data_IF_396722335798
#
_entry.id   IF_396722335798
#
_cell.length_a   1.000
_cell.length_b   1.000
_cell.length_c   1.000
_cell.angle_alpha   90.00
_cell.angle_beta   90.00
_cell.angle_gamma   90.00
#
_symmetry.space_group_name_H-M   'P 1'
#
loop_
_entity.id
_entity.type
_entity.pdbx_description
1 polymer ?
#
# COMPACT_ATOMS: atom_id res chain seq x y z
N UNK A 1 -0.06 12.02 -13.97
CA UNK A 1 0.24 11.00 -12.99
C UNK A 1 0.13 11.69 -11.28
N UNK A 2 -0.58 11.88 -10.56
CA UNK A 2 -0.36 12.83 -9.19
C UNK A 2 0.76 12.41 -8.57
N UNK A 3 1.09 13.51 -8.25
CA UNK A 3 2.37 13.79 -6.91
C UNK A 3 1.75 13.06 -6.01
N UNK A 4 2.83 12.19 -5.57
CA UNK A 4 2.57 11.54 -3.83
C UNK A 4 2.51 12.75 -2.79
N UNK A 5 3.45 13.41 -2.82
CA UNK A 5 3.24 15.11 -1.96
C UNK A 5 2.01 15.35 -2.11
N UNK A 6 0.93 15.29 -2.84
CA UNK A 6 -0.45 15.50 -3.26
C UNK A 6 -1.40 14.76 -2.29
N UNK A 7 -1.24 13.45 -2.72
CA UNK A 7 -1.93 11.98 -2.53
C UNK A 7 -1.61 11.67 -0.67
N UNK A 8 -0.86 12.25 -0.44
CA UNK A 8 -0.25 11.36 1.24
C UNK A 8 -1.17 12.99 2.08
N UNK A 9 -1.44 14.19 1.32
CA UNK A 9 -2.52 14.92 2.19
C UNK A 9 -3.45 14.50 2.05
N UNK A 10 -4.31 13.85 1.66
CA UNK A 10 -5.61 13.45 1.52
C UNK A 10 -6.38 12.46 2.60
N UNK A 11 -7.39 12.70 2.92
CA UNK A 11 -7.63 12.26 4.28
C UNK A 11 -9.05 11.36 3.54
N UNK A 12 -8.94 10.41 5.06
CA UNK A 12 -10.11 9.35 4.78
C UNK A 12 -11.79 10.21 4.63
N UNK A 13 -12.45 9.25 3.81
CA UNK A 13 -13.52 9.86 3.31
C UNK A 13 -13.80 10.99 1.94
N UNK A 14 -12.56 11.52 1.99
CA UNK A 14 -12.45 12.39 1.00
C UNK A 14 -13.15 11.98 -0.69
N UNK A 15 -13.91 12.72 -0.89
CA UNK A 15 -14.77 12.53 -2.18
C UNK A 15 -13.48 11.90 -3.67
N UNK A 16 -13.60 10.80 -3.57
CA UNK A 16 -12.83 11.02 -5.42
C UNK A 16 -13.56 11.51 -6.25
N UNK A 17 -13.35 12.70 -7.21
CA UNK A 17 -14.23 12.40 -8.73
C UNK A 17 -13.72 12.48 -9.61
N UNK A 18 -14.50 11.02 -10.09
CA UNK A 18 -14.36 10.64 -11.26
C UNK A 18 -13.96 11.41 -12.60
N UNK A 19 -14.52 12.49 -12.48
CA UNK A 19 -14.36 13.01 -13.91
C UNK A 19 -13.19 13.96 -14.33
N UNK A 20 -12.14 13.60 -13.45
CA UNK A 20 -10.95 14.16 -14.05
C UNK A 20 -9.58 13.22 -13.93
N UNK A 21 -10.07 11.74 -13.11
CA UNK A 21 -8.66 10.93 -13.15
C UNK A 21 -9.77 9.29 -13.81
N UNK A 22 -8.56 8.57 -15.03
CA UNK A 22 -9.45 7.69 -15.36
C UNK A 22 -8.91 6.71 -14.69
N UNK A 23 -10.07 6.09 -13.48
CA UNK A 23 -9.65 5.21 -12.71
C UNK A 23 -10.21 3.90 -13.52
N UNK A 24 -9.39 2.69 -12.93
CA UNK A 24 -10.01 1.69 -13.19
C UNK A 24 -10.12 0.94 -12.20
N UNK A 25 -11.54 0.75 -11.85
CA UNK A 25 -11.71 -0.52 -10.94
C UNK A 25 -11.34 -1.69 -10.92
N UNK A 26 -10.67 -2.45 -10.06
CA UNK A 26 -10.04 -3.83 -10.07
C UNK A 26 -10.87 -4.65 -9.08
N UNK A 27 -11.69 -4.49 -8.22
CA UNK A 27 -12.97 -5.47 -7.52
C UNK A 27 -13.16 -4.78 -6.04
N UNK A 28 -13.71 -5.19 -5.32
CA UNK A 28 -13.57 -5.76 -3.79
C UNK A 28 -12.95 -3.82 -3.23
N UNK A 29 -13.44 -2.99 -4.20
CA UNK A 29 -13.63 -1.51 -3.63
C UNK A 29 -12.04 -0.89 -4.16
N UNK A 30 -11.18 -1.57 -5.02
CA UNK A 30 -9.88 -1.57 -4.89
C UNK A 30 -9.66 -0.68 -6.42
N UNK A 31 -9.31 0.46 -7.17
CA UNK A 31 -9.08 0.91 -7.62
C UNK A 31 -7.47 1.53 -7.97
N UNK A 32 -7.20 1.41 -9.48
CA UNK A 32 -5.97 1.81 -10.01
C UNK A 32 -6.23 3.46 -10.96
N UNK A 33 -4.94 4.08 -10.55
CA UNK A 33 -5.08 5.60 -10.69
C UNK A 33 -4.12 5.78 -11.87
N UNK A 34 -2.66 4.71 -11.90
CA UNK A 34 -1.95 4.56 -12.47
C UNK A 34 -1.14 2.91 -13.03
N UNK A 35 0.37 2.97 -13.09
CA UNK A 35 0.82 1.76 -13.39
C UNK A 35 1.35 1.26 -12.15
N UNK A 36 1.58 2.17 -11.14
CA UNK A 36 2.18 1.74 -9.26
C UNK A 36 1.19 2.68 -8.52
N UNK A 37 0.25 3.37 -8.85
CA UNK A 37 -0.65 3.63 -7.99
C UNK A 37 -1.76 3.51 -7.94
N UNK A 38 -3.11 3.41 -6.30
CA UNK A 38 -3.52 2.58 -6.49
C UNK A 38 -4.43 2.80 -5.48
N UNK A 39 -5.73 3.08 -5.31
CA UNK A 39 -6.38 3.40 -3.97
C UNK A 39 -7.99 2.70 -3.37
N UNK A 40 -8.35 1.98 -2.21
CA UNK A 40 -9.00 1.71 -1.53
C UNK A 40 -10.13 2.50 -1.48
N UNK A 41 -11.65 2.52 -1.62
CA UNK A 41 -12.60 3.58 -2.09
C UNK A 41 -13.70 2.82 -1.45
N UNK A 42 -14.50 3.06 -0.56
CA UNK A 42 -16.26 2.55 -0.69
C UNK A 42 -17.27 3.41 -1.82
N UNK A 43 -17.90 2.82 -2.42
CA UNK A 43 -18.93 3.25 -3.38
C UNK A 43 -20.23 3.67 -2.43
N UNK A 44 -20.74 5.33 -2.81
CA UNK A 44 -21.80 5.83 -2.73
C UNK A 44 -22.95 5.78 -2.98
N UNK A 45 -24.05 6.41 -3.37
CA UNK A 45 -24.35 7.27 -3.92
C UNK A 45 -25.17 8.83 -3.22
N UNK A 46 -25.03 9.41 -4.31
CA UNK A 46 -25.58 10.67 -3.62
C UNK A 46 -25.78 12.03 -4.73
N UNK A 47 -27.09 12.09 -4.76
CA UNK A 47 -27.85 12.70 -5.98
C UNK A 47 -28.26 12.02 -6.78
N UNK A 48 -28.16 10.46 -6.72
CA UNK A 48 -28.06 9.38 -7.98
C UNK A 48 -26.91 9.50 -8.78
N UNK A 49 -25.52 10.29 -8.14
CA UNK A 49 -24.32 10.06 -9.00
C UNK A 49 -24.04 8.49 -7.57
N UNK A 50 -23.18 7.72 -8.70
CA UNK A 50 -22.04 7.11 -8.12
C UNK A 50 -21.05 7.90 -7.53
N UNK A 51 -20.36 7.96 -6.04
CA UNK A 51 -19.45 8.63 -6.10
C UNK A 51 -18.28 7.14 -5.41
N UNK A 52 -16.96 7.91 -4.77
CA UNK A 52 -16.42 7.23 -4.17
C UNK A 52 -15.16 7.80 -3.18
N UNK A 53 -15.67 7.00 -1.83
CA UNK A 53 -15.03 7.42 -0.61
C UNK A 53 -13.38 7.43 -0.41
N UNK A 54 -12.07 7.81 -0.40
CA UNK A 54 -11.28 7.32 -0.67
C UNK A 54 -11.21 6.85 1.03
N UNK A 55 -10.26 5.63 1.16
CA UNK A 55 -9.97 4.86 2.30
C UNK A 55 -9.17 4.90 2.69
N UNK A 56 -7.69 4.74 1.49
CA UNK A 56 -6.59 4.32 1.84
C UNK A 56 -6.10 4.83 0.16
N UNK A 57 -4.59 4.63 0.28
CA UNK A 57 -3.54 4.97 -0.99
C UNK A 57 -2.71 3.29 -0.93
N UNK A 58 -2.38 2.91 -2.31
CA UNK A 58 -1.38 2.17 -2.30
C UNK A 58 -0.31 2.63 -3.23
N UNK A 59 0.90 2.49 -2.87
CA UNK A 59 1.66 2.13 -3.97
C UNK A 59 2.26 0.72 -4.41
N UNK A 60 3.04 0.24 -5.62
CA UNK A 60 3.07 -0.99 -5.67
C UNK A 60 3.97 -1.13 -6.77
N UNK A 61 4.72 -2.15 -7.14
CA UNK A 61 5.45 -1.83 -8.15
C UNK A 61 5.01 -2.47 -9.56
N UNK A 62 4.17 -2.67 -9.34
CA UNK A 62 3.15 -3.25 -10.30
C UNK A 62 1.92 -3.84 -10.27
N UNK A 63 0.97 -3.93 -10.96
CA UNK A 63 -0.20 -4.13 -10.84
C UNK A 63 -0.13 -5.70 -9.85
N UNK A 64 0.37 -6.77 -10.63
CA UNK A 64 0.82 -8.24 -10.12
C UNK A 64 1.35 -7.54 -8.44
N UNK A 65 1.94 -7.22 -8.15
CA UNK A 65 2.67 -6.71 -6.97
C UNK A 65 1.33 -6.36 -5.92
N UNK A 66 0.58 -5.30 -6.33
CA UNK A 66 -0.52 -4.54 -5.94
C UNK A 66 -1.49 -5.57 -5.70
N UNK A 67 -1.60 -6.97 -6.81
CA UNK A 67 -2.64 -8.05 -6.10
C UNK A 67 -2.03 -8.85 -5.49
N UNK A 68 -0.61 -9.28 -5.31
CA UNK A 68 -0.22 -10.26 -3.91
C UNK A 68 -0.40 -9.49 -2.43
N UNK A 69 -0.21 -7.94 -2.36
CA UNK A 69 -0.42 -6.89 -1.70
C UNK A 69 -1.98 -7.40 -0.83
N UNK A 70 -2.82 -6.93 -1.63
CA UNK A 70 -4.08 -6.76 -1.34
C UNK A 70 -5.29 -8.09 -1.45
N UNK A 71 -5.27 -8.71 -2.80
CA UNK A 71 -5.74 -10.04 -2.55
C UNK A 71 -5.41 -11.33 -2.16
N UNK A 72 -3.84 -11.19 -1.86
CA UNK A 72 -3.35 -12.41 -1.47
C UNK A 72 -2.91 -13.50 -3.11
N UNK A 73 -2.74 -12.45 -4.34
CA UNK A 73 -2.48 -13.38 -4.89
C UNK A 73 -1.10 -13.38 -5.36
N UNK A 74 -0.31 -15.01 -4.60
CA UNK A 74 1.06 -15.14 -4.74
C UNK A 74 1.26 -15.54 -5.84
N UNK A 75 0.69 -16.81 -6.85
CA UNK A 75 0.92 -17.32 -8.20
C UNK A 75 1.15 -16.00 -9.26
N UNK A 76 0.34 -15.07 -9.05
CA UNK A 76 1.00 -13.76 -10.30
C UNK A 76 1.55 -13.30 -10.10
N UNK A 77 2.24 -12.82 -9.00
CA UNK A 77 3.51 -12.36 -8.80
C UNK A 77 4.84 -12.15 -9.35
N UNK A 78 4.69 -11.13 -10.54
CA UNK A 78 5.29 -10.86 -11.02
C UNK A 78 7.11 -10.97 -10.83
N UNK A 79 7.12 -10.52 -9.65
CA UNK A 79 9.05 -10.55 -8.82
C UNK A 79 9.20 -8.61 -9.22
N UNK A 80 8.15 -7.80 -9.59
CA UNK A 80 9.06 -6.65 -10.01
C UNK A 80 9.54 -6.11 -8.80
N UNK A 81 10.66 -5.69 -9.08
CA UNK A 81 11.52 -4.35 -8.24
C UNK A 81 11.51 -3.13 -8.94
N UNK A 82 11.65 -2.10 -8.21
CA UNK A 82 10.89 -0.86 -8.24
C UNK A 82 11.78 -0.16 -6.89
N UNK A 83 11.96 1.47 -6.56
CA UNK A 83 12.17 1.99 -5.86
C UNK A 83 10.90 2.94 -5.39
N UNK A 84 11.02 2.52 -3.90
CA UNK A 84 9.54 3.08 -3.62
C UNK A 84 9.68 5.34 -3.66
N UNK A 85 8.53 5.49 -3.88
CA UNK A 85 8.26 6.91 -3.88
C UNK A 85 9.17 7.67 -2.23
N UNK A 86 9.71 8.40 -2.51
CA UNK A 86 10.32 8.83 -1.22
C UNK A 86 9.82 9.23 -0.30
N UNK A 87 8.50 9.95 -0.76
CA UNK A 87 7.26 10.61 0.03
C UNK A 87 6.61 9.50 1.16
N UNK A 88 6.51 8.41 0.52
CA UNK A 88 6.15 7.16 1.64
C UNK A 88 7.09 6.49 2.54
N UNK A 89 8.31 7.15 2.63
CA UNK A 89 9.30 6.19 3.74
C UNK A 89 9.13 7.03 4.64
N UNK A 90 9.78 6.46 5.68
CA UNK A 90 9.59 7.33 7.33
C UNK A 90 11.10 8.06 6.96
N UNK A 91 10.29 9.63 7.73
CA UNK A 91 11.44 10.80 7.50
C UNK A 91 12.86 10.12 7.93
N UNK A 92 13.58 10.38 6.63
CA UNK A 92 15.22 10.42 7.01
C UNK A 92 15.57 9.12 7.27
N UNK A 93 14.74 8.06 6.35
CA UNK A 93 15.20 6.10 6.67
C UNK A 93 15.43 6.21 4.62
N UNK A 94 16.13 4.87 4.58
CA UNK A 94 16.69 4.81 3.25
C UNK A 94 15.06 3.78 2.96
N UNK A 95 15.38 3.45 1.80
CA UNK A 95 14.30 1.99 1.12
C UNK A 95 14.01 1.10 1.42
N UNK A 96 15.43 0.64 1.73
CA UNK A 96 15.01 -0.81 2.33
C UNK A 96 14.66 -1.24 3.44
N UNK A 97 14.65 -3.19 3.57
CA UNK A 97 14.16 -3.31 5.17
C UNK A 97 14.89 -2.69 6.23
N UNK A 98 16.14 -3.07 6.26
CA UNK A 98 16.48 -2.69 7.54
C UNK A 98 16.52 -1.35 7.72
N UNK A 99 16.43 -0.48 7.22
CA UNK A 99 16.85 1.03 6.92
C UNK A 99 15.29 1.66 7.48
N UNK A 100 14.30 1.29 6.83
CA UNK A 100 12.87 1.26 7.32
C UNK A 100 12.84 0.95 9.17
N UNK A 101 13.14 -0.47 8.80
CA UNK A 101 12.28 -0.81 10.46
C UNK A 101 13.80 -0.34 11.34
N UNK A 102 14.65 -0.04 11.05
CA UNK A 102 15.61 0.93 12.31
C UNK A 102 14.71 2.52 12.15
N UNK A 103 14.37 3.28 11.61
CA UNK A 103 13.66 4.55 11.34
C UNK A 103 12.56 4.03 11.91
N UNK A 104 11.43 3.40 12.09
CA UNK A 104 10.61 3.09 12.45
C UNK A 104 10.82 2.92 13.89
N UNK A 105 11.92 1.79 14.41
CA UNK A 105 12.16 1.56 15.83
C UNK A 105 12.49 2.96 16.72
N UNK A 106 13.71 3.73 16.01
CA UNK A 106 13.57 4.85 16.56
C UNK A 106 12.83 6.01 17.03
N UNK A 107 11.37 5.28 16.40
CA UNK A 107 10.02 6.19 16.94
C UNK A 107 10.19 5.72 17.92
N UNK A 108 9.82 4.49 18.55
CA UNK A 108 9.88 3.57 20.04
C UNK A 108 9.31 1.97 19.54
N UNK A 109 9.68 0.80 20.16
CA UNK A 109 9.18 -0.60 19.29
C UNK A 109 8.02 -0.91 19.44
N UNK A 110 7.14 0.12 20.48
CA UNK A 110 5.70 0.58 20.48
C UNK A 110 5.13 1.02 19.19
N UNK A 111 5.58 1.77 18.29
CA UNK A 111 5.19 2.43 17.05
C UNK A 111 5.26 1.26 15.93
N UNK A 112 5.58 0.55 15.72
CA UNK A 112 5.32 -0.19 14.81
C UNK A 112 5.25 -1.88 14.73
N UNK A 113 4.83 -2.89 14.36
CA UNK A 113 4.27 -4.56 14.31
C UNK A 113 5.10 -4.48 13.54
N UNK A 114 6.29 -5.45 13.36
CA UNK A 114 6.38 -6.81 12.16
C UNK A 114 5.76 -7.58 12.49
N UNK A 115 5.84 -8.26 11.18
CA UNK A 115 5.00 -9.67 11.36
C UNK A 115 4.87 -10.54 9.86
N UNK A 116 4.50 -11.49 9.99
CA UNK A 116 4.07 -12.30 8.20
C UNK A 116 2.88 -13.01 7.84
N UNK A 117 2.43 -12.94 7.26
CA UNK A 117 1.00 -13.06 6.52
C UNK A 117 1.14 -14.44 5.72
N UNK A 118 0.29 -15.20 5.81
CA UNK A 118 0.08 -16.71 5.54
C UNK A 118 -1.37 -16.65 4.56
N UNK A 119 -2.12 -17.55 3.85
CA UNK A 119 -3.01 -17.91 3.29
C UNK A 119 -3.68 -18.95 4.14
N UNK A 120 -3.69 -18.92 5.42
CA UNK A 120 -4.36 -20.10 6.73
C UNK A 120 -5.47 -20.59 6.11
N UNK A 121 -6.39 -20.73 5.62
CA UNK A 121 -7.40 -21.16 4.67
C UNK A 121 -7.47 -21.75 3.65
N UNK A 122 -6.35 -21.68 2.57
CA UNK A 122 -6.34 -22.44 1.26
C UNK A 122 -5.06 -23.54 1.40
N UNK A 123 -4.09 -22.35 1.23
CA UNK A 123 -2.67 -24.02 1.52
C UNK A 123 -1.38 -23.16 2.58
N UNK A 124 -1.61 -22.32 2.87
CA UNK A 124 -0.41 -22.20 3.99
C UNK A 124 0.36 -21.34 3.14
N UNK A 125 -0.20 -20.82 2.06
CA UNK A 125 1.54 -20.18 1.24
C UNK A 125 2.11 -18.53 1.97
N UNK A 126 3.23 -18.83 1.69
CA UNK A 126 3.43 -17.43 2.45
C UNK A 126 3.50 -16.42 1.42
N UNK A 127 2.57 -15.02 2.18
CA UNK A 127 2.28 -13.79 1.17
C UNK A 127 3.05 -12.63 1.36
N UNK A 128 3.41 -12.38 2.21
CA UNK A 128 4.43 -11.11 2.40
C UNK A 128 4.63 -11.18 3.80
N UNK A 129 6.04 -10.44 4.15
CA UNK A 129 6.21 -10.00 5.59
C UNK A 129 6.09 -8.20 5.51
N UNK A 130 5.76 -7.49 7.14
CA UNK A 130 5.32 -6.68 6.79
C UNK A 130 5.70 -5.92 7.75
N UNK A 131 5.87 -4.33 7.44
CA UNK A 131 6.39 -3.84 8.85
C UNK A 131 5.45 -2.59 8.82
N UNK A 132 4.13 -2.52 9.97
CA UNK A 132 3.43 -1.92 10.03
C UNK A 132 3.40 -0.97 11.03
N UNK A 133 3.14 0.44 11.22
CA UNK A 133 3.21 1.63 12.09
C UNK A 133 1.44 2.18 11.50
N UNK A 134 1.45 3.41 12.33
CA UNK A 134 0.09 3.96 12.36
C UNK A 134 -0.06 4.70 10.60
N UNK A 135 0.71 5.02 10.39
CA UNK A 135 1.08 5.99 8.85
C UNK A 135 1.18 4.94 8.03
N UNK A 136 1.73 3.57 7.55
CA UNK A 136 2.25 2.58 6.91
C UNK A 136 2.45 1.53 6.84
N UNK A 137 2.02 0.67 6.03
CA UNK A 137 3.01 -0.79 6.16
C UNK A 137 3.62 -1.13 4.78
N UNK A 138 4.55 -1.40 5.35
CA UNK A 138 5.42 -1.84 4.04
C UNK A 138 5.87 -3.32 4.21
N UNK A 139 5.54 -3.83 2.61
CA UNK A 139 5.18 -5.11 2.34
C UNK A 139 6.48 -5.78 1.55
N UNK A 140 7.05 -6.82 1.94
CA UNK A 140 8.74 -7.67 1.65
C UNK A 140 7.93 -8.97 1.31
N UNK A 141 8.17 -9.53 0.25
CA UNK A 141 8.07 -10.76 -0.44
C UNK A 141 9.11 -11.91 0.47
N UNK A 142 10.05 -11.42 0.79
CA UNK A 142 11.01 -12.61 1.18
C UNK A 142 10.30 -12.98 2.48
N UNK A 143 10.46 -14.26 2.58
CA UNK A 143 10.32 -15.32 3.72
C UNK A 143 11.46 -14.75 5.31
N UNK A 144 12.71 -15.14 4.72
CA UNK A 144 13.72 -14.67 4.89
C UNK A 144 14.05 -12.82 5.25
N UNK A 145 14.61 -12.99 6.28
CA UNK A 145 15.09 -11.19 6.77
C UNK A 145 16.28 -10.85 5.79
N UNK A 146 15.95 -9.97 4.72
CA UNK A 146 17.15 -9.37 4.14
C UNK A 146 17.46 -8.35 4.15
N UNK A 147 18.03 -7.95 4.60
CA UNK A 147 18.06 -6.47 5.00
C UNK A 147 18.06 -5.57 3.89
N UNK A 148 18.58 -5.76 2.50
CA UNK A 148 18.87 -5.07 1.62
C UNK A 148 17.15 -5.23 0.69
N UNK A 149 16.61 -5.62 1.01
CA UNK A 149 14.92 -5.66 0.43
C UNK A 149 14.49 -4.58 -0.07
N UNK A 150 14.16 -3.99 -0.55
CA UNK A 150 12.74 -3.34 -1.18
C UNK A 150 11.39 -3.31 -1.00
N UNK A 151 10.64 -3.14 -0.76
CA UNK A 151 9.30 -3.17 -0.18
C UNK A 151 8.54 -3.49 -2.04
N UNK A 152 8.13 -4.06 -1.72
CA UNK A 152 7.23 -4.18 -3.21
C UNK A 152 5.91 -3.92 -3.60
N UNK A 153 5.25 -3.28 -1.80
CA UNK A 153 4.11 -2.50 -1.71
C UNK A 153 4.30 -1.70 -0.41
N UNK A 154 3.65 -0.26 -0.79
CA UNK A 154 3.72 0.36 0.28
C UNK A 154 1.88 0.40 0.22
N UNK A 155 0.86 0.37 1.87
CA UNK A 155 -0.27 0.45 2.05
C UNK A 155 0.21 1.88 2.44
N UNK A 156 -0.17 3.38 2.41
CA UNK A 156 -0.34 4.60 3.11
C UNK A 156 -1.74 4.73 4.01
N UNK A 157 -2.15 4.64 4.80
CA UNK A 157 -3.58 4.90 6.05
C UNK A 157 -3.51 6.43 6.11
N UNK A 158 -4.58 6.55 5.01
CA UNK A 158 -4.98 7.98 5.60
C UNK A 158 -5.19 8.64 7.19
N UNK A 159 -5.18 9.94 7.33
CA UNK A 159 -5.58 10.03 8.83
C UNK A 159 -6.92 10.29 8.99
N UNK A 160 -7.56 10.06 9.81
CA UNK A 160 -8.62 10.31 10.25
C UNK A 160 -8.95 11.95 10.58
N UNK A 161 -10.02 12.68 10.68
CA UNK A 161 -9.88 14.16 10.48
C UNK A 161 -10.48 13.61 11.90
#
# INVERSE_FOLDING_TARGET
>A
MKEWSSLCKSKVGDVVVEREQCVIAMGDGAYKISDDQYFLADAFSDEGEEKLRLLSLYWACSEPAFRRAYYRDVENDDMAVCRPPPELLPVGAGETYSQIKNALGSLGSDKFIEYASYRVMSDGAFVHKGLESSLAVYYFRLHDIVDEELPYAILWKLSNV
#
